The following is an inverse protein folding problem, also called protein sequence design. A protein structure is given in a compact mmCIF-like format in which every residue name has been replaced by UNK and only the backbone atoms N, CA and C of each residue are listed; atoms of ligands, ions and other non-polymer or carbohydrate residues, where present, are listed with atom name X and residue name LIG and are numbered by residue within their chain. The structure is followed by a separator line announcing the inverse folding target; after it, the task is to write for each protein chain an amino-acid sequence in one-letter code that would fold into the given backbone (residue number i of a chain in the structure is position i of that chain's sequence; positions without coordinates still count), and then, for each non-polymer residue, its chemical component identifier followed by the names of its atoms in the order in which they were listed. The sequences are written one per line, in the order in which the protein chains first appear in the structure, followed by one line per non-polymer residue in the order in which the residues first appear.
data_IF_114678516869
#
_entry.id   IF_114678516869
#
_cell.length_a   1.000
_cell.length_b   1.000
_cell.length_c   1.000
_cell.angle_alpha   90.00
_cell.angle_beta   90.00
_cell.angle_gamma   90.00
#
_symmetry.space_group_name_H-M   'P 1'
#
loop_
_entity.id
_entity.type
_entity.pdbx_description
1 polymer ?
#
# COMPACT_ATOMS: atom_id res chain seq x y z
N UNK A 1 -10.18 18.38 -9.31
CA UNK A 1 -10.19 17.97 -7.76
C UNK A 1 -11.08 16.94 -7.61
N UNK A 2 -11.16 16.70 -6.40
CA UNK A 2 -12.23 15.73 -6.13
C UNK A 2 -13.46 16.29 -5.91
N UNK A 3 -14.72 15.91 -6.23
CA UNK A 3 -15.96 16.44 -5.08
C UNK A 3 -15.72 15.62 -4.00
N UNK A 4 -16.50 16.78 -2.78
CA UNK A 4 -16.07 16.17 -1.46
C UNK A 4 -17.21 14.16 -1.15
N UNK A 5 -18.34 13.73 -1.75
CA UNK A 5 -18.60 12.52 -1.78
C UNK A 5 -17.47 11.57 -2.23
N UNK A 6 -16.69 12.03 -3.80
CA UNK A 6 -15.33 11.23 -3.87
C UNK A 6 -14.63 11.15 -2.98
N UNK A 7 -14.05 12.14 -2.34
CA UNK A 7 -13.18 12.16 -1.21
C UNK A 7 -13.49 11.13 -0.33
N UNK A 8 -14.39 11.41 0.00
CA UNK A 8 -14.96 10.84 1.26
C UNK A 8 -14.97 9.05 1.06
N UNK A 9 -15.40 8.79 -0.36
CA UNK A 9 -15.18 7.23 -0.64
C UNK A 9 -13.72 6.51 -0.94
N UNK A 10 -13.26 7.35 -1.42
CA UNK A 10 -11.29 7.22 -1.59
C UNK A 10 -11.02 7.18 -0.29
N UNK A 11 -10.95 7.76 0.89
CA UNK A 11 -10.78 7.94 2.16
C UNK A 11 -10.94 6.76 2.64
N UNK A 12 -12.32 6.54 2.94
CA UNK A 12 -12.45 5.34 3.38
C UNK A 12 -12.49 3.89 2.37
N UNK A 13 -11.93 3.99 1.35
CA UNK A 13 -10.91 2.79 0.84
C UNK A 13 -10.18 2.37 1.41
N UNK A 14 -8.90 3.50 0.78
CA UNK A 14 -7.51 3.74 1.89
C UNK A 14 -7.64 3.57 3.10
N UNK A 15 -8.26 3.71 3.70
CA UNK A 15 -8.36 3.49 5.45
C UNK A 15 -8.51 1.59 5.32
N UNK A 16 -10.00 1.53 5.20
CA UNK A 16 -10.71 0.04 5.17
C UNK A 16 -9.34 -0.64 4.52
N UNK A 17 -8.96 -0.82 3.48
CA UNK A 17 -7.49 -1.60 2.60
C UNK A 17 -6.26 -1.39 3.55
N UNK A 18 -5.85 -0.87 4.54
CA UNK A 18 -4.42 -0.34 5.01
C UNK A 18 -4.74 -1.20 6.49
N UNK A 19 -6.21 -0.93 7.31
CA UNK A 19 -6.57 -2.10 8.02
C UNK A 19 -6.52 -3.77 8.03
N UNK A 20 -6.98 -3.55 6.52
CA UNK A 20 -7.36 -5.01 6.24
C UNK A 20 -6.11 -5.85 5.92
N UNK A 21 -4.89 -5.18 5.35
CA UNK A 21 -3.68 -5.40 5.14
C UNK A 21 -3.13 -5.62 6.34
N UNK A 22 -2.40 -4.50 7.55
CA UNK A 22 -1.79 -4.31 8.56
C UNK A 22 -2.02 -5.76 9.65
N UNK A 23 -3.69 -6.03 9.65
CA UNK A 23 -4.73 -7.32 10.49
C UNK A 23 -4.04 -8.51 9.52
N UNK A 24 -3.69 -8.77 8.58
CA UNK A 24 -3.06 -10.32 8.11
C UNK A 24 -1.99 -10.55 8.78
N UNK A 25 -1.19 -9.47 9.13
CA UNK A 25 -0.07 -9.99 10.15
C UNK A 25 -0.33 -9.98 12.03
N UNK A 26 0.04 -11.61 12.20
CA UNK A 26 -0.15 -12.18 13.25
C UNK A 26 0.72 -11.39 14.50
N UNK A 27 1.59 -10.50 13.67
CA UNK A 27 2.46 -9.65 14.64
C UNK A 27 2.46 -8.54 14.89
N UNK A 28 0.75 -7.62 14.04
CA UNK A 28 0.60 -6.65 14.26
C UNK A 28 -1.11 -6.95 15.07
N UNK A 29 -0.51 -6.04 16.76
CA UNK A 29 -1.70 -6.20 18.01
C UNK A 29 -2.50 -5.17 17.80
N UNK A 30 -2.04 -4.22 17.48
CA UNK A 30 -3.39 -3.46 17.33
C UNK A 30 -3.01 -2.43 15.87
N UNK A 31 -4.18 -1.58 15.79
CA UNK A 31 -4.03 -1.25 14.75
C UNK A 31 -5.05 0.31 15.24
N UNK A 32 -4.53 1.43 15.23
CA UNK A 32 -5.10 2.50 15.43
C UNK A 32 -5.07 3.73 14.13
N UNK A 33 -6.00 4.65 14.45
CA UNK A 33 -6.17 5.67 12.87
C UNK A 33 -6.84 7.01 13.74
N UNK A 34 -5.59 7.68 13.20
CA UNK A 34 -5.29 8.97 13.10
C UNK A 34 -5.92 10.44 12.42
N UNK A 35 -7.10 10.94 12.11
CA UNK A 35 -7.21 11.19 11.09
C UNK A 35 -7.12 10.14 9.83
N UNK A 36 -6.42 10.76 8.49
CA UNK A 36 -5.87 9.84 7.51
C UNK A 36 -4.93 8.92 7.65
N UNK A 37 -4.35 8.99 8.77
CA UNK A 37 -3.12 8.18 9.12
C UNK A 37 -3.60 6.99 9.74
N UNK A 38 -3.20 5.46 9.34
CA UNK A 38 -2.98 4.56 9.89
C UNK A 38 -1.78 3.92 10.30
N UNK A 39 -1.81 3.25 11.54
CA UNK A 39 -0.53 3.03 12.32
C UNK A 39 -1.05 1.03 12.79
N UNK A 40 0.30 0.89 12.91
CA UNK A 40 0.21 -0.44 13.33
C UNK A 40 1.38 -0.55 14.10
N UNK A 41 0.73 -1.61 15.31
CA UNK A 41 1.61 -1.57 16.43
C UNK A 41 2.42 -3.15 16.31
N UNK A 42 3.21 -3.26 16.20
CA UNK A 42 4.05 -4.81 15.69
C UNK A 42 5.00 -5.05 16.89
N UNK A 43 4.36 -6.44 17.65
CA UNK A 43 5.16 -7.25 18.89
C UNK A 43 6.50 -8.02 17.78
N UNK A 44 7.84 -7.51 17.99
CA UNK A 44 8.60 -8.20 17.58
C UNK A 44 9.93 -8.35 18.16
N UNK A 45 9.40 -9.80 19.04
CA UNK A 45 10.51 -9.99 19.85
C UNK A 45 11.58 -10.97 19.29
N UNK A 46 11.46 -11.01 18.25
CA UNK A 46 12.54 -11.71 17.17
C UNK A 46 13.00 -10.85 16.53
N UNK A 47 14.27 -10.92 15.39
CA UNK A 47 14.74 -9.95 14.09
C UNK A 47 13.51 -10.37 12.84
N UNK A 48 13.51 -11.36 12.91
CA UNK A 48 12.45 -11.72 11.66
C UNK A 48 10.49 -11.38 12.32
N UNK A 49 10.71 -10.55 13.41
CA UNK A 49 9.14 -9.81 13.31
C UNK A 49 9.57 -8.23 12.28
N UNK A 50 10.28 -8.21 12.81
CA UNK A 50 10.79 -6.97 12.03
C UNK A 50 10.80 -7.00 10.71
N UNK A 51 11.32 -7.68 9.92
CA UNK A 51 11.47 -8.45 8.90
C UNK A 51 9.68 -8.37 8.25
N UNK A 52 8.67 -8.60 9.17
CA UNK A 52 7.18 -9.35 8.58
C UNK A 52 6.90 -7.50 9.04
N UNK A 53 7.16 -6.95 9.49
CA UNK A 53 6.98 -4.97 9.66
C UNK A 53 7.08 -4.77 8.66
N UNK A 54 8.58 -4.70 8.22
CA UNK A 54 8.66 -4.34 6.45
C UNK A 54 8.60 -4.76 5.62
N UNK A 55 7.78 -6.01 5.84
CA UNK A 55 7.17 -6.10 4.57
C UNK A 55 6.00 -5.93 4.82
N UNK A 56 5.01 -5.75 5.51
CA UNK A 56 3.41 -5.12 5.68
C UNK A 56 3.64 -3.27 5.43
N UNK A 57 4.86 -2.82 5.22
CA UNK A 57 5.24 -1.40 4.88
C UNK A 57 4.96 -1.54 3.31
N UNK A 58 5.63 -2.36 3.13
CA UNK A 58 6.10 -2.78 1.14
C UNK A 58 4.43 -3.12 1.01
N UNK A 59 4.35 -3.99 1.58
CA UNK A 59 2.99 -4.19 1.05
C UNK A 59 1.31 -2.96 1.03
N UNK A 60 1.89 -2.01 1.96
CA UNK A 60 1.21 -0.95 2.18
C UNK A 60 1.75 0.07 0.38
N UNK A 61 2.81 0.30 0.68
CA UNK A 61 3.31 0.73 -0.86
C UNK A 61 2.35 0.54 -2.08
N UNK A 62 2.48 -1.00 -2.02
CA UNK A 62 1.66 -1.59 -3.46
C UNK A 62 0.60 -1.49 -3.26
N UNK A 63 -0.15 -1.48 -2.20
CA UNK A 63 -1.54 -1.21 -1.99
C UNK A 63 -2.38 0.11 -2.67
N UNK A 64 -1.26 1.12 -2.04
CA UNK A 64 -1.16 2.58 -2.74
C UNK A 64 -1.07 2.58 -4.61
N UNK A 65 -0.33 2.02 -4.98
CA UNK A 65 -0.50 0.98 -6.55
C UNK A 65 -1.75 0.88 -7.19
N UNK A 66 -2.25 -0.05 -6.47
CA UNK A 66 -3.05 -0.72 -6.76
C UNK A 66 -4.25 0.50 -6.67
N UNK A 67 -4.72 1.10 -5.75
CA UNK A 67 -5.80 1.79 -5.36
C UNK A 67 -5.51 2.73 -6.31
N UNK A 68 -4.37 3.76 -6.84
CA UNK A 68 -4.13 4.61 -7.64
C UNK A 68 -4.55 3.92 -9.52
N UNK A 69 -4.22 3.16 -9.82
CA UNK A 69 -4.45 2.03 -10.88
C UNK A 69 -6.04 2.04 -11.12
N UNK A 70 -7.13 2.13 -10.14
CA UNK A 70 -8.79 1.85 -9.84
C UNK A 70 -8.69 3.24 -9.90
N UNK A 71 -8.10 4.40 -9.47
CA UNK A 71 -8.64 6.13 -9.28
C UNK A 71 -8.52 6.08 -10.92
N UNK A 72 -7.44 5.89 -11.03
CA UNK A 72 -6.92 6.43 -12.88
C UNK A 72 -8.31 5.61 -13.76
N UNK A 73 -8.61 4.45 -13.70
CA UNK A 73 -9.47 4.49 -14.35
C UNK A 73 -11.02 4.63 -14.65
N UNK A 74 -11.28 4.95 -13.53
CA UNK A 74 -12.19 6.11 -12.89
C UNK A 74 -12.13 7.65 -13.69
N UNK A 75 -10.84 7.72 -13.99
CA UNK A 75 -10.52 9.42 -14.22
C UNK A 75 -10.00 10.50 -12.65
N UNK A 76 -9.85 9.87 -11.98
CA UNK A 76 -9.71 10.16 -10.80
C UNK A 76 -8.22 10.28 -10.50
N UNK A 77 -7.52 11.33 -9.80
CA UNK A 77 -6.07 11.88 -9.38
C UNK A 77 -5.59 10.90 -8.37
N UNK A 78 -4.70 10.20 -8.83
CA UNK A 78 -3.70 9.58 -8.15
C UNK A 78 -3.53 9.96 -6.69
N UNK A 79 -3.69 9.23 -5.61
CA UNK A 79 -3.06 9.21 -4.12
C UNK A 79 -1.91 9.40 -3.77
N UNK A 80 -1.20 10.24 -3.28
CA UNK A 80 0.54 9.89 -2.68
C UNK A 80 0.22 9.74 -0.95
N UNK A 81 0.91 8.64 -0.48
CA UNK A 81 1.02 8.23 0.59
C UNK A 81 2.65 7.62 1.17
N UNK A 82 2.91 8.22 2.27
CA UNK A 82 4.42 7.60 3.16
C UNK A 82 3.84 6.86 3.82
N UNK A 83 4.84 6.33 4.01
CA UNK A 83 5.21 4.50 5.32
C UNK A 83 6.54 4.86 6.14
N UNK A 84 6.27 5.33 7.49
CA UNK A 84 7.72 5.39 8.02
C UNK A 84 7.47 4.56 9.41
N UNK A 85 8.55 3.15 9.20
CA UNK A 85 8.71 2.74 10.08
C UNK A 85 9.75 2.76 11.56
N UNK A 86 9.34 2.52 12.26
CA UNK A 86 10.49 2.80 13.80
C UNK A 86 10.38 1.47 14.31
N UNK A 87 11.41 1.55 15.18
CA UNK A 87 11.78 0.53 16.13
C UNK A 87 12.01 0.88 17.85
N UNK A 88 11.70 0.98 18.83
CA UNK A 88 11.82 1.05 20.23
C UNK A 88 10.29 0.50 20.96
N UNK A 89 10.94 1.36 22.23
CA UNK A 89 9.70 1.15 23.46
C UNK A 89 8.57 1.83 23.09
N UNK A 90 7.29 1.59 23.47
CA UNK A 90 6.22 2.25 23.17
C UNK A 90 5.56 2.20 24.39
N UNK A 91 5.08 3.39 24.94
CA UNK A 91 4.19 2.93 26.39
C UNK A 91 2.85 3.30 25.73
N UNK A 92 1.75 1.97 26.40
CA UNK A 92 0.69 2.24 25.89
C UNK A 92 -0.24 2.32 27.06
N UNK A 93 -1.33 3.57 27.59
CA UNK A 93 -1.92 4.05 27.90
C UNK A 93 -3.38 4.13 27.70
N UNK A 94 -4.31 3.48 28.67
CA UNK A 94 -5.31 3.54 28.45
C UNK A 94 -6.17 5.02 29.07
N UNK A 95 -6.24 5.90 28.09
CA UNK A 95 -6.83 7.14 28.52
C UNK A 95 -8.12 8.22 28.45
N UNK A 96 -8.63 8.80 28.92
CA UNK A 96 -10.41 8.88 29.12
C UNK A 96 -10.49 9.46 30.25
N UNK A 97 -12.00 10.05 30.49
CA UNK A 97 -12.46 10.30 31.64
C UNK A 97 -13.72 9.24 32.22
N UNK A 98 -13.99 9.04 33.51
CA UNK A 98 -14.94 7.90 34.10
C UNK A 98 -16.33 8.46 33.65
N UNK A 99 -17.25 7.72 33.55
CA UNK A 99 -18.32 8.26 33.15
C UNK A 99 -18.65 8.69 31.76
N UNK A 100 -17.77 9.46 31.10
CA UNK A 100 -17.99 10.05 29.68
C UNK A 100 -18.03 9.19 28.68
N UNK A 101 -17.90 7.69 28.63
CA UNK A 101 -17.54 6.61 27.41
C UNK A 101 -16.61 6.84 26.61
N UNK A 102 -15.61 8.08 26.91
CA UNK A 102 -14.71 8.26 26.20
C UNK A 102 -13.43 7.66 26.66
N UNK A 103 -13.22 6.40 26.70
CA UNK A 103 -11.99 5.88 26.72
C UNK A 103 -10.80 5.32 25.33
N UNK A 104 -9.64 5.36 25.14
CA UNK A 104 -9.26 4.84 24.17
C UNK A 104 -7.70 4.62 24.92
N UNK A 105 -7.19 3.48 23.82
CA UNK A 105 -5.91 3.14 23.70
C UNK A 105 -4.94 4.18 23.21
N UNK A 106 -3.87 5.10 23.94
CA UNK A 106 -3.32 5.98 23.45
C UNK A 106 -1.43 5.32 23.32
N UNK A 107 -1.18 4.92 22.51
CA UNK A 107 0.04 4.59 22.35
C UNK A 107 1.32 5.77 21.73
N UNK A 108 2.42 6.14 23.34
CA UNK A 108 3.38 6.95 23.17
C UNK A 108 4.41 6.54 22.99
N UNK A 109 5.68 7.53 22.77
CA UNK A 109 6.82 7.39 22.81
C UNK A 109 7.51 7.61 21.51
N UNK A 110 9.07 8.18 21.48
CA UNK A 110 10.26 8.40 20.59
C UNK A 110 9.85 7.58 19.56
N UNK A 111 9.47 5.95 19.46
CA UNK A 111 9.14 5.18 18.63
C UNK A 111 8.02 5.74 17.74
N UNK A 112 7.17 6.32 18.19
CA UNK A 112 5.68 6.69 17.60
C UNK A 112 6.08 7.72 17.08
N UNK A 113 6.84 8.82 17.40
CA UNK A 113 6.37 10.09 17.07
C UNK A 113 7.82 9.98 15.80
N UNK A 114 9.08 9.31 15.86
CA UNK A 114 9.74 8.44 14.62
C UNK A 114 9.21 8.44 13.92
N UNK A 115 8.16 7.54 14.09
CA UNK A 115 7.61 6.59 12.55
C UNK A 115 6.49 7.61 11.96
N UNK A 116 5.69 8.62 12.77
CA UNK A 116 4.92 9.78 12.44
C UNK A 116 5.78 10.43 11.58
N UNK A 117 6.84 11.16 11.70
CA UNK A 117 8.02 11.98 11.16
C UNK A 117 8.80 11.46 9.82
N UNK A 118 9.07 9.94 10.02
CA UNK A 118 9.27 9.71 8.70
C UNK A 118 8.04 9.14 7.76
N UNK A 119 6.40 8.92 8.35
CA UNK A 119 6.00 8.87 7.23
C UNK A 119 5.44 10.01 6.62
N UNK A 120 5.50 11.16 7.55
CA UNK A 120 5.33 12.67 6.81
C UNK A 120 6.35 13.29 5.58
N UNK A 121 7.59 12.02 5.77
CA UNK A 121 8.42 12.79 5.01
C UNK A 121 8.51 11.62 3.32
N UNK A 122 7.28 10.64 3.39
CA UNK A 122 7.69 9.98 2.42
C UNK A 122 6.90 10.43 0.86
N UNK A 123 7.23 9.94 -0.34
CA UNK A 123 6.98 10.96 -1.28
C UNK A 123 6.78 12.76 -1.21
N UNK A 124 7.67 12.98 -0.04
CA UNK A 124 7.91 14.57 -0.30
C UNK A 124 9.23 14.78 -0.65
N UNK A 125 9.58 15.99 -1.23
CA UNK A 125 10.70 16.81 -1.11
C UNK A 125 11.97 15.54 -2.20
N UNK A 126 10.94 14.86 -3.35
CA UNK A 126 12.05 14.09 -4.09
C UNK A 126 12.37 12.31 -3.32
N UNK A 127 11.65 12.82 -1.88
CA UNK A 127 12.13 11.31 -0.99
C UNK A 127 11.32 9.98 -1.39
N UNK A 128 11.61 8.71 -1.08
CA UNK A 128 10.94 7.44 -1.68
C UNK A 128 9.34 7.53 -0.49
N UNK A 129 8.88 6.43 -1.26
CA UNK A 129 7.64 6.24 -0.46
C UNK A 129 7.97 5.69 0.97
N UNK A 130 8.49 4.53 0.85
CA UNK A 130 8.81 4.05 2.55
C UNK A 130 10.07 4.48 3.07
N UNK A 131 10.52 4.91 4.41
CA UNK A 131 10.98 5.88 5.29
C UNK A 131 10.68 4.93 6.51
N UNK A 132 12.41 4.58 7.07
CA UNK A 132 13.15 3.69 7.86
C UNK A 132 13.50 3.66 8.65
N UNK A 133 13.47 3.98 9.54
CA UNK A 133 14.76 4.62 11.17
C UNK A 133 15.85 3.44 10.80
N UNK A 134 16.87 4.20 11.82
CA UNK A 134 18.34 3.65 11.70
C UNK A 134 18.19 2.18 12.07
N UNK A 135 17.12 2.36 13.44
CA UNK A 135 17.56 1.22 14.53
C UNK A 135 17.11 0.01 13.57
N UNK A 136 15.95 0.52 12.82
CA UNK A 136 15.10 -0.63 12.06
C UNK A 136 16.13 -1.43 10.94
N UNK A 137 16.90 -0.29 9.88
CA UNK A 137 17.46 -1.06 8.85
C UNK A 137 18.45 -1.66 10.01
N UNK A 138 19.58 -1.28 11.31
CA UNK A 138 20.54 -2.33 11.10
C UNK A 138 20.02 -3.67 12.23
N UNK A 139 18.80 -3.90 11.58
CA UNK A 139 18.04 -5.24 12.43
C UNK A 139 17.17 -6.10 11.80
N UNK A 140 17.06 -5.37 10.26
CA UNK A 140 16.88 -6.14 8.89
C UNK A 140 17.62 -7.27 8.50
N UNK A 141 17.23 -8.43 7.77
CA UNK A 141 18.19 -9.24 6.97
C UNK A 141 18.79 -8.41 5.84
N UNK A 142 19.81 -9.04 5.09
CA UNK A 142 21.07 -8.57 4.45
C UNK A 142 20.05 -8.57 2.98
N UNK A 143 19.16 -9.24 2.66
CA UNK A 143 18.17 -9.04 1.69
C UNK A 143 17.52 -7.65 1.68
N UNK A 144 16.25 -7.26 3.07
CA UNK A 144 15.72 -6.27 3.01
C UNK A 144 16.63 -5.22 3.22
N UNK A 145 17.61 -5.10 3.78
CA UNK A 145 18.85 -3.95 3.97
C UNK A 145 19.49 -3.53 2.75
N UNK A 146 19.74 -4.37 1.62
CA UNK A 146 20.10 -4.62 0.12
C UNK A 146 19.18 -3.29 -0.68
N UNK A 147 17.44 -3.47 -0.33
CA UNK A 147 16.80 -2.71 -0.86
C UNK A 147 16.51 -1.40 -0.27
N UNK A 148 17.80 -1.04 0.93
CA UNK A 148 17.01 0.52 1.11
C UNK A 148 18.60 1.41 0.61
N UNK A 149 18.35 2.94 0.53
CA UNK A 149 19.49 3.76 0.12
C UNK A 149 19.04 4.80 1.66
N UNK A 150 20.55 4.99 2.03
CA UNK A 150 20.74 5.88 3.03
C UNK A 150 19.66 7.41 2.75
N UNK A 151 19.76 8.07 3.64
CA UNK A 151 19.06 9.32 3.31
C UNK A 151 19.99 10.64 4.48
N UNK A 152 21.24 11.26 4.05
CA UNK A 152 21.92 12.23 4.52
C UNK A 152 21.30 13.66 3.93
N UNK A 153 21.81 14.74 4.86
CA UNK A 153 21.89 16.11 3.85
C UNK A 153 22.97 16.96 3.15
N UNK A 154 23.92 16.03 3.67
CA UNK A 154 24.56 16.27 2.67
C UNK A 154 26.04 14.73 3.21
N UNK A 155 27.33 14.78 2.08
CA UNK A 155 27.80 13.71 2.40
C UNK A 155 28.78 13.72 4.06
N UNK A 156 28.75 14.76 4.65
CA UNK A 156 29.84 15.03 5.51
C UNK A 156 28.72 14.78 7.23
N UNK A 157 27.99 14.43 6.58
CA UNK A 157 26.59 14.01 8.02
C UNK A 157 26.48 12.70 8.30
N UNK A 158 25.84 12.35 9.34
CA UNK A 158 26.13 10.89 9.45
C UNK A 158 24.35 10.50 8.60
N UNK A 159 24.19 9.44 8.24
CA UNK A 159 22.64 9.10 7.71
C UNK A 159 21.82 9.13 8.61
N UNK A 160 20.88 9.78 8.83
CA UNK A 160 19.69 10.13 9.77
C UNK A 160 18.77 9.01 9.84
N UNK A 161 18.16 8.04 8.50
CA UNK A 161 17.78 7.28 8.11
C UNK A 161 17.14 6.91 6.77
N UNK A 162 16.55 5.80 6.38
CA UNK A 162 16.72 4.81 4.79
C UNK A 162 15.39 5.35 4.59
N UNK A 163 15.49 4.82 3.30
CA UNK A 163 14.12 5.15 2.07
C UNK A 163 14.42 3.55 1.14
N UNK A 164 13.37 3.97 0.56
CA UNK A 164 13.23 2.69 -0.64
C UNK A 164 11.76 2.57 -1.22
N UNK A 165 11.92 2.42 -2.34
CA UNK A 165 10.39 2.35 -2.91
C UNK A 165 10.19 0.40 -3.11
N UNK A 166 9.68 0.28 -2.06
CA UNK A 166 9.51 -1.08 -1.90
C UNK A 166 8.34 -1.57 -2.23
N UNK A 167 7.89 -2.58 -2.88
CA UNK A 167 7.11 -3.49 -3.34
C UNK A 167 7.05 -4.64 -2.87
N UNK A 168 5.37 -5.21 -2.84
CA UNK A 168 5.20 -6.79 -2.32
C UNK A 168 5.08 -7.42 -3.98
N UNK A 169 5.84 -8.26 -4.18
CA UNK A 169 5.94 -9.17 -5.26
C UNK A 169 5.00 -9.77 -5.95
N UNK A 170 4.02 -10.06 -5.05
CA UNK A 170 2.75 -11.09 -5.41
C UNK A 170 1.72 -10.08 -5.78
N UNK A 171 2.11 -8.90 -5.21
CA UNK A 171 0.44 -8.03 -5.63
C UNK A 171 0.94 -6.99 -6.79
N UNK A 172 2.31 -6.55 -6.42
CA UNK A 172 2.90 -6.34 -8.13
C UNK A 172 2.48 -7.16 -9.08
N UNK A 173 2.58 -7.90 -9.42
CA UNK A 173 2.52 -9.37 -10.39
C UNK A 173 1.21 -9.45 -10.65
N UNK A 174 0.39 -9.14 -9.68
CA UNK A 174 -0.96 -9.21 -9.71
C UNK A 174 -1.44 -8.26 -10.35
N UNK A 175 -1.36 -7.14 -10.28
CA UNK A 175 -1.08 -5.86 -10.78
C UNK A 175 -1.12 -5.73 -12.14
N UNK A 176 0.21 -6.09 -12.74
CA UNK A 176 0.52 -6.10 -13.91
C UNK A 176 -0.57 -6.89 -14.65
N UNK A 177 -0.49 -8.80 -14.16
CA UNK A 177 -1.58 -9.07 -15.01
C UNK A 177 -3.01 -8.49 -15.08
N UNK A 178 -3.63 -7.92 -13.78
CA UNK A 178 -4.87 -7.05 -14.49
C UNK A 178 -4.84 -5.88 -15.27
N UNK A 179 -3.73 -4.87 -15.24
CA UNK A 179 -2.85 -3.83 -16.40
C UNK A 179 -3.04 -4.65 -17.63
N UNK A 180 -2.51 -5.50 -17.89
CA UNK A 180 -2.27 -6.57 -19.27
C UNK A 180 -3.95 -7.16 -19.42
N UNK A 181 -4.54 -7.39 -19.03
CA UNK A 181 -6.02 -8.17 -19.20
C UNK A 181 -6.51 -7.02 -19.46
N UNK A 182 -6.89 -5.31 -19.27
CA UNK A 182 -7.55 -4.56 -19.01
C UNK A 182 -7.42 -3.76 -20.68
N UNK A 183 -6.02 -3.93 -20.73
CA UNK A 183 -5.69 -3.48 -22.51
C UNK A 183 -5.89 -4.52 -23.18
N UNK A 184 -6.13 -5.56 -23.16
CA UNK A 184 -5.83 -6.82 -24.14
C UNK A 184 -7.89 -6.52 -24.51
N UNK A 185 -8.89 -6.32 -23.72
CA UNK A 185 -9.51 -6.11 -23.61
C UNK A 185 -10.15 -4.87 -24.28
N UNK A 186 -9.50 -3.88 -24.23
CA UNK A 186 -9.80 -2.87 -24.85
C UNK A 186 -9.11 -2.44 -25.97
N UNK A 187 -8.17 -3.42 -26.23
CA UNK A 187 -7.51 -3.30 -28.23
C UNK A 187 -8.88 -4.68 -29.09
N UNK A 188 -9.00 -5.43 -28.19
CA UNK A 188 -9.97 -6.01 -28.73
C UNK A 188 -11.83 -5.84 -28.83
N UNK A 189 -12.20 -4.41 -27.83
CA UNK A 189 -13.15 -3.47 -28.11
C UNK A 189 -13.19 -2.92 -29.19
N UNK A 190 -11.86 -2.57 -29.40
CA UNK A 190 -11.28 -1.44 -30.91
C UNK A 190 -11.63 -1.80 -31.88
N UNK A 191 -10.79 -3.27 -32.28
CA UNK A 191 -10.68 -3.66 -33.16
C UNK A 191 -12.44 -4.55 -33.61
N UNK A 192 -13.19 -5.25 -32.84
CA UNK A 192 -14.43 -5.30 -33.05
C UNK A 192 -15.21 -3.89 -33.72
N UNK A 193 -15.20 -2.96 -33.25
CA UNK A 193 -15.75 -1.70 -33.23
C UNK A 193 -15.58 -1.07 -34.69
N UNK A 194 -14.29 -1.17 -35.19
CA UNK A 194 -14.04 -0.96 -36.56
C UNK A 194 -14.12 -1.80 -37.79
N UNK A 195 -15.01 -3.37 -37.28
CA UNK A 195 -15.05 -3.96 -38.35
C UNK A 195 -16.87 -3.80 -38.31
N UNK A 196 -17.58 -3.04 -37.51
CA UNK A 196 -18.47 -2.79 -37.46
C UNK A 196 -18.84 -1.43 -38.30
N UNK A 197 -17.93 -0.97 -38.13
CA UNK A 197 -18.20 0.48 -39.12
C UNK A 197 -17.47 0.13 -40.48
N UNK A 198 -17.30 -0.86 -40.68
CA UNK A 198 -16.31 -1.26 -41.87
C UNK A 198 -17.08 -2.19 -43.32
N UNK A 199 -18.13 -2.36 -42.74
CA UNK A 199 -19.53 -2.99 -43.81
C UNK A 199 -19.46 -4.12 -44.17
N UNK A 200 -18.45 -5.07 -43.68
CA UNK A 200 -17.72 -6.35 -43.23
C UNK A 200 -19.03 -7.56 -43.00
N UNK A 201 -19.08 -8.42 -43.91
CA UNK A 201 -20.58 -9.60 -43.77
C UNK A 201 -19.94 -10.28 -42.66
N UNK A 202 -21.72 -10.37 -42.14
CA UNK A 202 -21.97 -10.86 -40.95
C UNK A 202 -20.54 -12.31 -40.27
N UNK A 203 -20.25 -12.36 -39.04
CA UNK A 203 -18.88 -13.04 -38.97
C UNK A 203 -19.85 -14.67 -38.73
N UNK A 204 -19.89 -15.06 -39.82
CA UNK A 204 -19.78 -16.88 -39.80
C UNK A 204 -19.29 -17.43 -40.11
N UNK A 205 -17.82 -17.29 -40.01
CA UNK A 205 -16.52 -17.45 -41.04
C UNK A 205 -15.91 -18.17 -39.72
N UNK A 206 -15.55 -17.86 -38.42
CA UNK A 206 -14.53 -17.77 -37.62
C UNK A 206 -14.79 -18.61 -36.04
N UNK A 207 -15.92 -18.97 -36.33
CA UNK A 207 -16.31 -20.05 -35.06
C UNK A 207 -15.40 -20.85 -34.90
N UNK A 208 -14.60 -21.19 -35.37
CA UNK A 208 -13.79 -22.65 -34.99
C UNK A 208 -12.25 -21.81 -34.37
N UNK A 209 -12.24 -20.91 -34.05
CA UNK A 209 -10.52 -20.82 -33.52
C UNK A 209 -10.04 -20.49 -32.10
N UNK A 210 -11.58 -20.11 -31.36
CA UNK A 210 -11.33 -19.76 -29.91
C UNK A 210 -12.46 -20.55 -29.38
N UNK A 211 -12.37 -21.67 -28.59
CA UNK A 211 -12.92 -22.72 -28.08
C UNK A 211 -11.99 -22.12 -26.88
N UNK A 212 -12.38 -21.54 -26.13
CA UNK A 212 -12.70 -21.30 -24.64
C UNK A 212 -13.70 -21.61 -23.53
N UNK A 213 -13.69 -22.66 -23.23
CA UNK A 213 -14.97 -23.17 -22.09
C UNK A 213 -14.90 -22.34 -20.77
N UNK A 214 -16.05 -21.99 -20.69
CA UNK A 214 -15.97 -21.05 -19.48
C UNK A 214 -16.25 -22.14 -17.79
N UNK A 215 -14.95 -21.79 -17.34
CA UNK A 215 -14.73 -22.63 -15.83
C UNK A 215 -15.60 -21.95 -15.09
N UNK A 216 -16.42 -23.16 -14.45
CA UNK A 216 -17.28 -22.87 -13.04
C UNK A 216 -16.74 -22.16 -12.00
N UNK A 217 -17.14 -20.92 -11.49
CA UNK A 217 -17.27 -20.59 -10.39
C UNK A 217 -17.61 -21.43 -9.04
N UNK A 218 -16.65 -22.14 -8.41
CA UNK A 218 -17.19 -22.27 -6.91
C UNK A 218 -16.81 -21.32 -5.89
N UNK A 219 -17.27 -20.55 -5.40
CA UNK A 219 -17.33 -19.86 -4.16
C UNK A 219 -17.01 -20.83 -3.00
N UNK A 220 -15.77 -20.96 -2.03
CA UNK A 220 -15.90 -21.09 -0.43
C UNK A 220 -15.24 -19.96 -0.13
#
# INVERSE_FOLDING_TARGET
MHTTPVLGKIYRAYISECVALLNTSRQCKEIFIAGDCVSGIFDTPLKKNIDEAFLAAASLNSLIAHLNWRLEKKGYTPIKCGVGISYGRALMLKSGYSGSGVNDVVWMGNVVNEASNLCHQGNKGGKLPVQVATVVHQNLNNHNKSLLTPVQENFLLPVTHYQGDLCNIGMRDWLEKKKATASANTLASIFLGQQANAGLPPAGALSGLFNISPGKKTWL
#
